data_IF_870945239491
#
_entry.id   IF_870945239491
#
_cell.length_a   1.000
_cell.length_b   1.000
_cell.length_c   1.000
_cell.angle_alpha   90.00
_cell.angle_beta   90.00
_cell.angle_gamma   90.00
#
_symmetry.space_group_name_H-M   'P 1'
#
loop_
_entity.id
_entity.type
_entity.pdbx_description
1 polymer ?
#
# COMPACT_ATOMS: atom_id res chain seq x y z
N UNK A 1 -25.54 2.78 -22.64
CA UNK A 1 -24.60 3.34 -21.89
C UNK A 1 -23.52 4.38 -22.66
N UNK A 2 -23.45 5.62 -22.46
CA UNK A 2 -22.44 6.35 -23.59
C UNK A 2 -21.75 5.92 -22.90
N UNK A 3 -20.35 5.78 -24.11
CA UNK A 3 -18.93 5.47 -23.53
C UNK A 3 -18.11 6.75 -23.29
N UNK A 4 -17.73 6.10 -21.82
CA UNK A 4 -16.71 7.04 -21.28
C UNK A 4 -15.69 8.10 -22.28
N UNK A 5 -15.57 9.41 -22.27
CA UNK A 5 -14.41 9.76 -22.91
C UNK A 5 -13.06 9.27 -22.58
N UNK A 6 -12.22 9.54 -23.54
CA UNK A 6 -10.89 8.77 -23.21
C UNK A 6 -9.86 9.07 -22.23
N UNK A 7 -10.11 10.34 -22.13
CA UNK A 7 -9.76 11.34 -21.14
C UNK A 7 -10.11 10.80 -19.71
N UNK A 8 -11.86 10.42 -19.36
CA UNK A 8 -12.23 10.41 -18.62
C UNK A 8 -11.98 8.22 -17.90
N UNK A 9 -11.72 7.91 -19.29
CA UNK A 9 -11.11 6.73 -18.47
C UNK A 9 -10.01 6.37 -18.32
N UNK A 10 -9.09 7.14 -18.81
CA UNK A 10 -8.03 7.53 -18.10
C UNK A 10 -7.79 8.44 -16.97
N UNK A 11 -7.93 9.00 -16.42
CA UNK A 11 -8.13 9.41 -15.00
C UNK A 11 -8.88 8.26 -14.04
N UNK A 12 -9.89 7.50 -14.52
CA UNK A 12 -10.37 6.72 -13.84
C UNK A 12 -9.30 4.96 -13.49
N UNK A 13 -8.93 4.99 -14.29
CA UNK A 13 -7.39 4.00 -14.48
C UNK A 13 -6.68 4.70 -13.35
N UNK A 14 -6.05 5.66 -13.68
CA UNK A 14 -5.06 6.31 -12.87
C UNK A 14 -5.61 6.51 -11.32
N UNK A 15 -6.63 7.10 -11.18
CA UNK A 15 -7.05 6.97 -9.45
C UNK A 15 -7.83 5.48 -9.23
N UNK A 16 -7.72 4.40 -9.61
CA UNK A 16 -8.08 3.02 -9.76
C UNK A 16 -6.70 2.50 -9.49
N UNK A 17 -5.93 2.78 -9.94
CA UNK A 17 -4.29 2.21 -9.81
C UNK A 17 -3.43 2.66 -8.62
N UNK A 18 -4.19 3.91 -7.87
CA UNK A 18 -3.51 4.34 -7.20
C UNK A 18 -4.12 3.36 -5.22
N UNK A 19 -5.22 3.30 -4.86
CA UNK A 19 -5.73 1.71 -4.24
C UNK A 19 -5.18 0.92 -4.50
N UNK A 20 -5.13 0.58 -5.84
CA UNK A 20 -4.50 -1.07 -6.28
C UNK A 20 -3.19 -1.06 -6.00
N UNK A 21 -2.46 -0.15 -6.04
CA UNK A 21 -0.39 -0.43 -6.11
C UNK A 21 -0.38 -0.47 -4.32
N UNK A 22 -1.54 0.49 -3.57
CA UNK A 22 -1.44 0.50 -2.03
C UNK A 22 -1.88 -0.57 -1.60
N UNK A 23 -2.83 -1.40 -1.84
CA UNK A 23 -3.09 -2.81 -1.30
C UNK A 23 -2.20 -3.72 -1.71
N UNK A 24 -1.43 -3.84 -3.18
CA UNK A 24 -0.70 -4.85 -3.39
C UNK A 24 0.49 -4.75 -2.86
N UNK A 25 1.35 -3.33 -2.80
CA UNK A 25 2.34 -3.23 -2.10
C UNK A 25 2.14 -3.96 -0.72
N UNK A 26 0.75 -3.22 0.29
CA UNK A 26 0.71 -3.93 1.72
C UNK A 26 0.54 -5.20 1.84
N UNK A 27 0.09 -5.94 0.91
CA UNK A 27 0.12 -7.59 0.70
C UNK A 27 1.59 -7.85 0.59
N UNK A 28 2.43 -7.82 -0.09
CA UNK A 28 3.70 -8.08 -0.47
C UNK A 28 4.43 -7.59 0.70
N UNK A 29 4.01 -6.81 1.50
CA UNK A 29 5.06 -6.77 3.06
C UNK A 29 4.56 -7.57 3.98
N UNK A 30 3.13 -7.27 3.76
CA UNK A 30 2.22 -8.48 5.06
C UNK A 30 3.45 -10.27 4.66
N UNK A 31 3.36 -10.37 3.77
CA UNK A 31 4.10 -12.05 2.79
C UNK A 31 5.22 -11.94 3.18
N UNK A 32 5.74 -10.77 2.54
CA UNK A 32 7.46 -10.54 2.34
C UNK A 32 7.61 -10.99 4.31
N UNK A 33 6.93 -10.20 5.58
CA UNK A 33 7.45 -10.08 6.82
C UNK A 33 7.04 -11.61 7.26
N UNK A 34 6.23 -11.96 7.02
CA UNK A 34 6.01 -13.34 7.21
C UNK A 34 6.60 -14.80 6.88
N UNK A 35 6.95 -14.37 5.69
CA UNK A 35 7.88 -15.43 4.83
C UNK A 35 9.36 -15.31 5.05
N UNK A 36 10.01 -14.36 4.84
CA UNK A 36 11.19 -13.98 4.97
C UNK A 36 11.52 -13.62 6.36
N UNK A 37 10.73 -12.58 7.37
CA UNK A 37 11.36 -12.28 8.78
C UNK A 37 10.73 -13.53 9.91
N UNK A 38 9.88 -13.93 9.71
CA UNK A 38 8.62 -14.50 10.24
C UNK A 38 8.26 -13.70 11.25
N UNK A 39 7.69 -12.75 11.54
CA UNK A 39 7.26 -11.40 12.02
C UNK A 39 6.09 -11.05 11.14
N UNK A 40 4.97 -11.28 11.05
CA UNK A 40 3.55 -11.39 10.61
C UNK A 40 3.57 -10.16 11.05
N UNK A 41 2.64 -9.43 10.30
CA UNK A 41 2.27 -7.95 10.11
C UNK A 41 0.80 -8.11 10.42
N UNK A 42 0.00 -7.03 10.67
CA UNK A 42 -1.85 -7.03 10.63
C UNK A 42 -1.81 -6.25 9.23
N UNK A 43 -2.85 -6.20 8.71
CA UNK A 43 -3.40 -5.82 7.58
C UNK A 43 -3.46 -4.32 7.61
N UNK A 44 -3.80 -3.48 8.66
CA UNK A 44 -3.88 -2.40 8.78
C UNK A 44 -2.40 -1.58 8.73
N UNK A 45 -1.48 -2.20 9.53
CA UNK A 45 -0.22 -1.77 9.86
C UNK A 45 0.66 -2.41 8.55
N UNK A 46 0.69 -3.23 7.73
CA UNK A 46 1.26 -3.32 6.32
C UNK A 46 0.56 -2.31 5.60
N UNK A 47 -0.70 -1.85 5.44
CA UNK A 47 -1.45 -0.72 4.95
C UNK A 47 -1.08 0.49 5.01
N UNK A 48 -0.49 0.90 6.04
CA UNK A 48 -0.05 2.24 6.81
C UNK A 48 1.21 2.51 6.26
N UNK A 49 2.08 1.18 6.44
CA UNK A 49 3.55 0.92 5.91
C UNK A 49 3.73 1.50 4.54
N UNK A 50 2.71 0.87 3.15
CA UNK A 50 2.32 0.94 2.56
C UNK A 50 2.40 2.26 1.76
N UNK A 51 1.58 2.96 2.87
CA UNK A 51 1.07 4.41 2.32
C UNK A 51 2.42 5.27 3.06
N UNK A 52 2.99 5.09 3.57
CA UNK A 52 4.08 6.28 4.03
C UNK A 52 5.03 5.61 2.97
N UNK A 53 5.41 4.66 2.32
CA UNK A 53 6.39 4.03 1.41
C UNK A 53 5.71 4.76 -0.07
N UNK A 54 4.02 4.91 -0.41
CA UNK A 54 4.28 5.05 -1.45
C UNK A 54 3.92 7.19 -1.86
N UNK A 55 3.85 7.24 -0.35
CA UNK A 55 3.88 8.85 -0.37
C UNK A 55 5.15 9.46 0.16
N UNK A 56 6.28 8.92 0.42
CA UNK A 56 7.50 8.72 0.44
C UNK A 56 7.58 9.81 2.04
N UNK A 57 6.22 9.60 2.75
CA UNK A 57 6.32 10.06 4.18
C UNK A 57 7.33 9.33 5.26
N UNK A 58 7.45 8.11 5.24
CA UNK A 58 8.78 7.31 5.84
C UNK A 58 8.42 7.66 7.50
N UNK A 59 7.67 7.36 8.09
CA UNK A 59 7.63 7.40 9.53
C UNK A 59 8.24 6.49 9.93
N UNK A 60 8.34 5.42 9.39
CA UNK A 60 8.92 3.93 10.23
C UNK A 60 7.99 3.61 10.63
N UNK A 61 6.56 3.49 10.72
CA UNK A 61 5.69 2.97 11.69
C UNK A 61 6.63 1.45 12.01
N UNK A 62 7.40 0.16 11.18
CA UNK A 62 8.12 -0.69 11.28
C UNK A 62 8.95 -0.57 11.20
N UNK A 63 9.77 0.64 11.40
CA UNK A 63 11.42 0.85 11.65
C UNK A 63 11.97 0.38 12.54
N UNK A 64 10.76 -0.07 13.93
CA UNK A 64 11.66 -0.34 14.79
C UNK A 64 12.05 0.81 16.14
N UNK A 65 11.59 1.02 17.24
CA UNK A 65 11.93 1.54 18.26
C UNK A 65 10.34 1.56 19.41
N UNK A 66 10.65 0.52 20.43
CA UNK A 66 10.19 0.53 21.80
C UNK A 66 10.26 1.59 22.22
N UNK A 67 8.27 1.69 22.08
CA UNK A 67 7.77 2.90 23.34
C UNK A 67 6.53 2.02 23.63
N UNK A 68 7.06 0.84 24.41
CA UNK A 68 6.67 0.26 25.37
C UNK A 68 7.77 -0.19 26.34
#
# INVERSE_FOLDING_TARGET
>A
MPALRRSTRRLLLLLASLPIALLLLALLYQEGMALLEGQPRGLMESLEWAAETLTTTGYGADAGGTIR
#
